data_IF_456590786837
#
_entry.id   IF_456590786837
#
_cell.length_a   1.000
_cell.length_b   1.000
_cell.length_c   1.000
_cell.angle_alpha   90.00
_cell.angle_beta   90.00
_cell.angle_gamma   90.00
#
_symmetry.space_group_name_H-M   'P 1'
#
loop_
_entity.id
_entity.type
_entity.pdbx_description
1 polymer ?
#
# COMPACT_ATOMS: atom_id res chain seq x y z
N UNK A 1 3.92 -7.84 -13.73
CA UNK A 1 4.33 -6.81 -14.45
C UNK A 1 5.29 -6.95 -15.75
N UNK A 2 6.69 -7.54 -15.14
CA UNK A 2 7.37 -7.50 -16.31
C UNK A 2 7.00 -8.81 -17.19
N UNK A 3 6.87 -9.67 -16.59
CA UNK A 3 6.56 -11.13 -17.06
C UNK A 3 5.16 -11.27 -17.62
N UNK A 4 4.07 -10.71 -17.07
CA UNK A 4 2.53 -10.81 -17.16
C UNK A 4 2.24 -9.22 -16.72
N UNK A 5 1.12 -8.61 -17.52
CA UNK A 5 1.05 -6.76 -17.49
C UNK A 5 -0.70 -7.08 -16.62
N UNK A 6 -1.09 -7.84 -16.72
CA UNK A 6 -2.24 -8.41 -16.32
C UNK A 6 -2.09 -8.34 -14.70
N UNK A 7 -1.10 -9.03 -13.79
CA UNK A 7 -1.11 -9.66 -12.70
C UNK A 7 -1.93 -8.58 -12.20
N UNK A 8 -1.89 -7.11 -11.53
CA UNK A 8 -2.87 -6.67 -10.51
C UNK A 8 -3.68 -6.17 -10.51
N UNK A 9 -4.15 -6.46 -12.56
CA UNK A 9 -5.94 -6.57 -12.07
C UNK A 9 -6.66 -8.18 -12.11
N UNK A 10 -5.39 -9.03 -12.36
CA UNK A 10 -6.24 -10.71 -11.95
C UNK A 10 -5.81 -10.28 -10.16
N UNK A 11 -5.15 -9.43 -9.52
CA UNK A 11 -5.37 -9.57 -8.50
C UNK A 11 -5.97 -8.99 -7.65
N UNK A 12 -6.95 -7.48 -8.09
CA UNK A 12 -8.07 -7.16 -7.27
C UNK A 12 -8.95 -7.85 -7.97
N UNK A 13 -9.29 -8.58 -8.53
CA UNK A 13 -10.50 -9.36 -9.32
C UNK A 13 -10.56 -10.42 -8.32
N UNK A 14 -9.29 -11.11 -8.10
CA UNK A 14 -9.54 -12.44 -7.12
C UNK A 14 -9.29 -12.11 -5.30
N UNK A 15 -9.24 -10.84 -5.48
CA UNK A 15 -9.27 -10.30 -4.10
C UNK A 15 -10.99 -10.08 -3.84
N UNK A 16 -11.45 -9.47 -5.05
CA UNK A 16 -13.25 -9.05 -5.02
C UNK A 16 -14.22 -10.53 -4.83
N UNK A 17 -13.34 -11.47 -5.58
CA UNK A 17 -14.16 -12.88 -5.56
C UNK A 17 -14.17 -13.54 -4.37
N UNK A 18 -12.39 -13.43 -3.32
CA UNK A 18 -12.78 -13.54 -2.08
C UNK A 18 -13.54 -13.17 -0.86
N UNK A 19 -13.47 -11.84 -1.06
CA UNK A 19 -14.31 -10.71 0.00
C UNK A 19 -15.72 -11.48 -0.46
N UNK A 20 -16.45 -11.29 -1.72
CA UNK A 20 -17.89 -11.51 -1.44
C UNK A 20 -17.92 -13.27 -0.96
N UNK A 21 -17.25 -14.03 -1.46
CA UNK A 21 -17.47 -15.74 -0.49
C UNK A 21 -16.93 -15.48 0.84
N UNK A 22 -16.26 -14.56 1.41
CA UNK A 22 -15.98 -14.65 2.77
C UNK A 22 -15.48 -13.17 2.95
N UNK A 23 -16.64 -12.53 3.46
CA UNK A 23 -16.79 -11.04 4.02
C UNK A 23 -16.02 -10.30 5.02
N UNK A 24 -15.32 -11.28 5.80
CA UNK A 24 -14.95 -10.90 7.12
C UNK A 24 -13.19 -11.41 6.87
N UNK A 25 -12.89 -12.30 6.21
CA UNK A 25 -11.98 -12.78 5.93
C UNK A 25 -10.20 -11.65 5.56
N UNK A 26 -9.60 -12.15 6.09
CA UNK A 26 -8.37 -10.82 5.92
C UNK A 26 -7.18 -11.78 4.62
N UNK A 27 -6.78 -10.55 3.99
CA UNK A 27 -5.91 -10.63 2.64
C UNK A 27 -4.98 -10.02 2.92
N UNK A 28 -3.64 -10.42 2.72
CA UNK A 28 -2.55 -10.19 3.66
C UNK A 28 -1.31 -10.31 1.17
N UNK A 29 -0.29 -10.00 1.28
CA UNK A 29 0.19 -9.36 0.23
C UNK A 29 1.75 -8.89 0.16
N UNK A 30 2.57 -9.56 -0.64
CA UNK A 30 4.32 -9.09 -0.24
C UNK A 30 4.47 -8.14 -1.58
N UNK A 31 4.73 -7.13 -1.15
CA UNK A 31 4.67 -5.94 -2.11
C UNK A 31 6.01 -5.74 -3.13
N UNK A 32 7.15 -6.67 -2.80
CA UNK A 32 8.19 -7.13 -4.09
C UNK A 32 8.25 -7.62 -5.09
N UNK A 33 7.67 -8.27 -4.63
CA UNK A 33 7.14 -9.22 -6.15
C UNK A 33 6.51 -8.81 -7.54
N UNK A 34 5.21 -7.92 -7.36
CA UNK A 34 5.26 -7.27 -8.57
C UNK A 34 6.00 -6.43 -9.60
N UNK A 35 7.59 -5.90 -8.77
CA UNK A 35 7.92 -5.08 -9.38
C UNK A 35 9.39 -6.02 -9.93
N UNK A 36 9.11 -6.90 -9.82
CA UNK A 36 10.56 -8.19 -10.52
C UNK A 36 11.00 -8.21 -11.52
N UNK A 37 12.29 -7.84 -12.24
CA UNK A 37 12.48 -7.54 -13.29
C UNK A 37 12.24 -6.24 -13.82
N UNK A 38 11.43 -4.84 -13.09
CA UNK A 38 11.71 -3.78 -13.14
C UNK A 38 12.75 -2.34 -12.60
N UNK A 39 12.90 -1.69 -13.88
CA UNK A 39 13.63 -0.10 -12.86
C UNK A 39 12.93 0.36 -11.58
N UNK A 40 13.59 0.93 -10.62
CA UNK A 40 12.96 2.27 -9.85
C UNK A 40 11.96 0.98 -9.06
N UNK A 41 11.86 -0.11 -8.69
CA UNK A 41 10.97 -0.98 -7.97
C UNK A 41 10.10 -0.37 -6.93
N UNK A 42 10.69 0.43 -6.48
CA UNK A 42 9.85 1.75 -4.79
C UNK A 42 9.04 2.22 -5.70
N UNK A 43 8.38 2.93 -6.69
CA UNK A 43 7.63 3.87 -7.20
C UNK A 43 6.77 2.32 -7.67
N UNK A 44 6.96 1.18 -8.28
CA UNK A 44 5.84 0.45 -8.63
C UNK A 44 5.18 0.12 -7.49
N UNK A 45 6.21 -0.55 -6.32
CA UNK A 45 5.72 -1.08 -4.94
C UNK A 45 4.90 -0.46 -4.12
N UNK A 46 5.18 1.32 -4.02
CA UNK A 46 4.14 2.05 -3.48
C UNK A 46 2.96 1.96 -4.45
N UNK A 47 2.82 2.16 -5.93
CA UNK A 47 1.41 2.28 -6.36
C UNK A 47 0.67 1.18 -6.13
N UNK A 48 1.40 0.41 -6.49
CA UNK A 48 0.52 -1.54 -6.08
C UNK A 48 0.14 -1.45 -4.26
N UNK A 49 0.74 -0.89 -3.31
CA UNK A 49 0.13 -0.75 -2.29
C UNK A 49 -1.02 -0.13 -1.68
N UNK A 50 -0.93 1.75 -2.62
CA UNK A 50 -2.15 2.07 -2.75
C UNK A 50 -3.28 1.32 -3.15
N UNK A 51 -3.37 0.92 -4.70
CA UNK A 51 -4.50 0.41 -5.56
C UNK A 51 -4.91 -0.78 -4.48
N UNK A 52 -4.05 -1.34 -4.32
CA UNK A 52 -4.20 -3.12 -3.34
C UNK A 52 -4.88 -2.37 -2.00
N UNK A 53 -4.55 -1.25 -1.44
CA UNK A 53 -4.86 -1.46 0.15
C UNK A 53 -6.81 -0.53 -0.54
N UNK A 54 -6.75 0.48 -1.56
CA UNK A 54 -7.65 0.76 -1.51
C UNK A 54 -8.73 -0.58 -2.45
N UNK A 55 -8.22 -1.22 -3.48
CA UNK A 55 -9.53 -2.55 -3.16
C UNK A 55 -9.58 -3.45 -2.29
N UNK A 56 -9.28 -3.34 -0.50
CA UNK A 56 -9.86 -3.81 0.26
C UNK A 56 -8.68 -4.89 0.82
N UNK A 57 -7.09 -4.69 0.41
CA UNK A 57 -6.20 -5.53 1.29
C UNK A 57 -6.09 -5.01 2.45
N UNK A 58 -6.20 -5.93 3.46
CA UNK A 58 -6.13 -5.99 4.71
C UNK A 58 -4.82 -5.89 5.74
N UNK A 59 -3.92 -6.45 4.93
CA UNK A 59 -2.42 -6.38 5.66
C UNK A 59 -1.51 -6.73 4.48
N UNK A 60 -0.12 -5.97 4.56
CA UNK A 60 1.06 -5.97 3.52
C UNK A 60 2.04 -6.36 4.26
N UNK A 61 3.07 -7.65 3.42
CA UNK A 61 4.72 -7.67 4.17
C UNK A 61 5.28 -6.61 3.32
N UNK A 62 6.03 -5.95 3.99
CA UNK A 62 6.75 -4.74 3.70
C UNK A 62 7.68 -4.17 4.47
N UNK A 63 8.50 -3.74 4.09
CA UNK A 63 9.60 -2.89 5.02
C UNK A 63 9.10 -1.73 5.60
N UNK A 64 9.10 -1.97 7.03
CA UNK A 64 8.36 -0.41 7.84
C UNK A 64 9.36 0.76 7.79
N UNK A 65 10.52 0.62 7.41
CA UNK A 65 11.67 1.48 7.34
C UNK A 65 11.40 2.40 6.44
N UNK A 66 11.08 2.38 5.48
CA UNK A 66 10.89 3.31 3.95
C UNK A 66 9.70 4.06 4.37
N UNK A 67 10.06 5.53 4.48
CA UNK A 67 9.64 6.61 4.84
C UNK A 67 8.36 7.02 3.81
N UNK A 68 8.99 6.48 2.81
CA UNK A 68 8.00 7.16 1.46
C UNK A 68 6.68 6.00 1.23
N UNK A 69 6.88 4.76 1.34
CA UNK A 69 6.05 3.74 1.32
C UNK A 69 5.06 3.69 2.67
N UNK A 70 5.39 4.50 4.04
CA UNK A 70 4.73 4.67 5.07
C UNK A 70 3.43 5.72 4.90
N UNK A 71 4.06 6.63 4.06
CA UNK A 71 3.33 8.11 3.81
C UNK A 71 2.54 7.77 2.70
N UNK A 72 3.08 6.98 1.83
CA UNK A 72 1.80 6.43 0.60
C UNK A 72 0.68 5.73 1.21
N UNK A 73 1.21 4.54 2.66
CA UNK A 73 -0.53 4.15 3.14
C UNK A 73 -1.11 5.11 3.58
N UNK A 74 -0.40 6.04 4.50
CA UNK A 74 -1.06 6.68 5.33
C UNK A 74 -2.11 7.75 4.37
N UNK A 75 -1.20 8.40 3.51
CA UNK A 75 -2.05 9.05 2.81
C UNK A 75 -3.34 8.42 2.10
N UNK A 76 -2.99 7.10 1.66
CA UNK A 76 -3.99 6.32 1.05
C UNK A 76 -5.38 5.70 1.80
N UNK A 77 -5.01 5.29 3.35
CA UNK A 77 -6.13 5.79 4.11
C UNK A 77 -6.53 6.88 4.62
N UNK A 78 -6.19 7.85 4.94
CA UNK A 78 -6.72 9.43 4.75
C UNK A 78 -7.77 9.51 3.42
N UNK A 79 -7.33 9.32 2.49
CA UNK A 79 -8.16 9.50 1.28
C UNK A 79 -9.08 8.26 0.82
N UNK A 80 -9.30 7.89 1.86
CA UNK A 80 -10.32 6.12 1.99
C UNK A 80 -11.51 6.54 3.03
N UNK A 81 -10.73 7.85 3.80
CA UNK A 81 -11.70 8.08 5.42
C UNK A 81 -11.53 7.17 6.20
N UNK A 82 -10.40 6.44 6.22
CA UNK A 82 -10.10 5.58 7.08
C UNK A 82 -9.11 6.36 8.45
N UNK A 83 -8.70 7.35 8.05
CA UNK A 83 -8.02 8.49 8.81
C UNK A 83 -9.03 9.46 9.61
N UNK A 84 -9.98 9.38 10.92
CA UNK A 84 -10.82 10.75 11.26
C UNK A 84 -10.07 11.85 11.36
N UNK A 85 -9.71 12.83 10.61
CA UNK A 85 -9.43 14.37 10.47
C UNK A 85 -8.16 13.88 10.29
N UNK A 86 -7.65 12.96 9.22
CA UNK A 86 -6.36 13.29 9.09
C UNK A 86 -5.43 13.00 10.16
N UNK A 87 -5.93 12.56 11.15
CA UNK A 87 -5.29 12.46 12.65
C UNK A 87 -3.87 11.76 12.63
N UNK A 88 -3.86 10.39 11.97
CA UNK A 88 -2.74 9.65 11.90
C UNK A 88 -1.72 10.36 10.83
N UNK A 89 -2.08 10.87 10.02
CA UNK A 89 -1.35 11.22 8.74
C UNK A 89 -0.80 12.41 9.41
N UNK A 90 -1.37 13.56 9.89
CA UNK A 90 -0.47 14.90 10.74
C UNK A 90 0.45 14.49 11.68
N UNK A 91 0.09 13.45 12.63
CA UNK A 91 1.03 12.82 13.45
C UNK A 91 2.19 12.17 12.85
N UNK A 92 2.39 11.52 12.18
CA UNK A 92 3.32 10.90 11.48
C UNK A 92 4.19 12.03 11.23
N UNK A 93 3.87 12.78 10.16
CA UNK A 93 4.54 13.76 9.52
C UNK A 93 5.02 14.95 11.21
N UNK A 94 4.33 15.10 11.98
CA UNK A 94 4.73 15.68 13.13
C UNK A 94 6.11 15.03 13.64
N UNK A 95 5.95 13.92 14.02
CA UNK A 95 6.93 12.95 14.82
C UNK A 95 7.96 12.75 13.97
N UNK A 96 8.05 13.47 12.40
CA UNK A 96 8.87 13.04 11.28
C UNK A 96 9.37 11.48 11.08
N UNK A 97 8.18 10.80 11.28
CA UNK A 97 7.88 9.82 10.75
C UNK A 97 7.97 9.20 9.04
N UNK A 98 7.50 10.56 8.49
CA UNK A 98 6.81 10.65 7.12
C UNK A 98 7.47 11.91 6.61
N UNK A 99 7.90 12.27 5.32
CA UNK A 99 8.23 13.89 4.91
C UNK A 99 10.05 13.65 4.48
N UNK A 100 10.38 14.86 4.69
CA UNK A 100 11.86 14.75 4.68
C UNK A 100 12.17 14.66 6.20
N UNK A 101 13.82 14.19 5.99
CA UNK A 101 14.35 14.28 7.68
C UNK A 101 14.44 15.62 7.94
N UNK A 102 14.55 15.90 9.22
CA UNK A 102 14.93 17.17 9.68
C UNK A 102 16.16 16.97 9.92
N UNK A 103 16.91 17.96 8.75
CA UNK A 103 18.32 17.85 9.90
C UNK A 103 18.96 18.31 11.01
N UNK A 104 20.04 17.33 11.62
CA UNK A 104 20.19 17.18 12.97
C UNK A 104 21.07 18.03 13.43
#
# INVERSE_FOLDING_TARGET
>A
LATENNSMLSFIDTMKEIKEIYPTIKITSGLSNISFGMPHRKAVNMAFLTLATFFGMDSAIMDPCNRDMIAALLATEALMGKDRHCRKYNNAFRKGIIGPKKDA
#
